data_IF_513071587117
#
_entry.id   IF_513071587117
#
_cell.length_a   1.000
_cell.length_b   1.000
_cell.length_c   1.000
_cell.angle_alpha   90.00
_cell.angle_beta   90.00
_cell.angle_gamma   90.00
#
_symmetry.space_group_name_H-M   'P 1'
#
loop_
_entity.id
_entity.type
_entity.pdbx_description
1 polymer ?
#
# COMPACT_ATOMS: atom_id res chain seq x y z
N UNK A 1 -7.92 6.02 -25.26
CA UNK A 1 -7.70 7.00 -24.05
C UNK A 1 -8.60 8.23 -24.18
N UNK A 2 -9.43 8.40 -23.61
CA UNK A 2 -10.62 9.78 -23.79
C UNK A 2 -9.52 10.96 -23.69
N UNK A 3 -9.74 12.22 -24.33
CA UNK A 3 -9.11 13.51 -24.58
C UNK A 3 -8.89 13.66 -22.88
N UNK A 4 -10.03 13.91 -22.36
CA UNK A 4 -9.91 14.15 -20.79
C UNK A 4 -8.48 13.00 -20.09
N UNK A 5 -8.40 12.09 -20.47
CA UNK A 5 -7.55 11.15 -19.89
C UNK A 5 -5.87 11.72 -20.35
N UNK A 6 -5.93 12.35 -21.71
CA UNK A 6 -4.57 12.95 -22.25
C UNK A 6 -4.41 13.89 -21.40
N UNK A 7 -5.20 15.08 -21.08
CA UNK A 7 -5.14 16.25 -20.63
C UNK A 7 -5.00 16.12 -18.68
N UNK A 8 -5.38 14.81 -18.33
CA UNK A 8 -5.18 14.76 -17.13
C UNK A 8 -3.70 14.59 -16.51
N UNK A 9 -3.21 13.51 -17.51
CA UNK A 9 -1.66 13.07 -17.86
C UNK A 9 -0.92 14.11 -18.09
N UNK A 10 -1.12 15.22 -19.10
CA UNK A 10 -0.38 15.94 -18.78
C UNK A 10 -0.15 16.45 -18.06
N UNK A 11 -1.27 17.50 -17.12
CA UNK A 11 -1.22 18.54 -16.48
C UNK A 11 -0.76 17.88 -15.09
N UNK A 12 -1.46 16.52 -14.53
CA UNK A 12 -0.71 16.08 -13.35
C UNK A 12 0.41 15.24 -13.48
N UNK A 13 0.77 15.25 -15.07
CA UNK A 13 2.38 14.42 -14.95
C UNK A 13 2.26 13.46 -14.25
N UNK A 14 3.48 12.37 -13.22
CA UNK A 14 4.03 11.43 -12.34
C UNK A 14 2.55 11.42 -11.61
N UNK A 15 1.83 12.91 -10.60
CA UNK A 15 0.70 12.49 -10.02
C UNK A 15 -0.43 11.61 -10.67
N UNK A 16 -0.79 11.77 -11.95
CA UNK A 16 -1.62 11.06 -12.53
C UNK A 16 -1.30 9.32 -12.71
N UNK A 17 -2.34 8.43 -11.84
CA UNK A 17 -2.47 7.29 -11.95
C UNK A 17 -3.51 6.71 -13.00
N UNK A 18 -3.67 6.74 -13.75
CA UNK A 18 -3.94 5.82 -15.34
C UNK A 18 -4.35 4.36 -14.15
N UNK A 19 -5.85 4.82 -14.01
CA UNK A 19 -6.67 3.59 -13.74
C UNK A 19 -7.53 2.86 -14.65
N UNK A 20 -6.69 2.13 -15.11
CA UNK A 20 -7.70 1.29 -16.63
C UNK A 20 -7.68 -0.02 -16.17
N UNK A 21 -9.11 -0.13 -16.11
CA UNK A 21 -9.56 -1.71 -14.94
C UNK A 21 -9.17 -3.05 -15.55
N UNK A 22 -8.56 -2.95 -16.88
CA UNK A 22 -7.71 -4.32 -16.89
C UNK A 22 -6.27 -4.16 -16.58
N UNK A 23 -5.36 -3.15 -15.66
CA UNK A 23 -4.79 -3.50 -14.84
C UNK A 23 -4.79 -4.17 -12.90
N UNK A 24 -6.50 -3.95 -13.42
CA UNK A 24 -6.24 -4.59 -11.71
C UNK A 24 -6.93 -6.06 -11.27
N UNK A 25 -7.02 -6.74 -13.01
CA UNK A 25 -7.32 -8.03 -12.83
C UNK A 25 -5.91 -8.97 -12.30
N UNK A 26 -5.09 -8.32 -12.08
CA UNK A 26 -3.78 -8.93 -11.31
C UNK A 26 -3.93 -8.79 -9.72
N UNK A 27 -5.11 -7.93 -9.35
CA UNK A 27 -5.10 -8.01 -7.94
C UNK A 27 -6.48 -8.87 -7.28
N UNK A 28 -6.99 -9.70 -8.61
CA UNK A 28 -8.23 -10.07 -7.88
C UNK A 28 -7.66 -11.62 -6.92
N UNK A 29 -8.63 -11.51 -6.05
CA UNK A 29 -8.45 -12.17 -5.13
C UNK A 29 -7.37 -11.89 -4.17
N UNK A 30 -6.85 -10.70 -4.41
CA UNK A 30 -5.84 -9.94 -2.87
C UNK A 30 -6.39 -9.18 -2.25
N UNK A 31 -6.80 -9.14 -1.00
CA UNK A 31 -7.33 -7.64 -0.32
C UNK A 31 -6.65 -7.07 -0.11
N UNK A 32 -5.79 -6.39 -1.00
CA UNK A 32 -4.88 -4.51 -1.13
C UNK A 32 -5.97 -3.71 -0.83
N UNK A 33 -5.38 -2.65 0.05
CA UNK A 33 -6.38 -1.29 -0.43
C UNK A 33 -5.94 -0.54 -1.64
N UNK A 34 -6.83 0.17 -2.03
CA UNK A 34 -6.13 1.29 -3.30
C UNK A 34 -5.07 1.64 -3.26
N UNK A 35 -5.02 2.40 -2.41
CA UNK A 35 -3.58 3.07 -2.55
C UNK A 35 -2.17 2.32 -2.63
N UNK A 36 -2.12 0.90 -2.15
CA UNK A 36 -1.11 0.15 -2.03
C UNK A 36 -0.98 -0.47 -3.44
N UNK A 37 -2.49 -0.89 -4.22
CA UNK A 37 -2.84 -1.23 -5.88
C UNK A 37 -1.96 -0.26 -6.56
N UNK A 38 -2.14 1.09 -6.35
CA UNK A 38 -1.61 2.54 -6.92
C UNK A 38 -0.42 2.32 -6.86
N UNK A 39 0.19 2.52 -5.97
CA UNK A 39 1.59 2.17 -5.21
C UNK A 39 2.18 1.00 -6.13
N UNK A 40 1.71 -0.09 -6.24
CA UNK A 40 1.93 -1.09 -6.69
C UNK A 40 2.54 -1.20 -8.67
N UNK A 41 1.29 -0.32 -9.13
CA UNK A 41 0.59 0.30 -10.74
C UNK A 41 1.81 1.13 -10.66
N UNK A 42 1.82 2.46 -9.67
CA UNK A 42 3.01 2.95 -10.29
C UNK A 42 4.29 2.55 -10.74
N UNK A 43 4.98 1.73 -9.66
CA UNK A 43 6.42 0.81 -9.89
C UNK A 43 6.07 0.05 -11.28
N UNK A 44 5.17 -0.45 -11.43
CA UNK A 44 5.55 -1.48 -12.49
C UNK A 44 4.83 -0.68 -13.77
N UNK A 45 4.37 0.37 -14.05
CA UNK A 45 3.72 1.03 -15.64
C UNK A 45 5.31 1.37 -16.07
N UNK A 46 4.92 0.97 -17.82
CA UNK A 46 5.95 1.38 -18.66
C UNK A 46 5.64 2.63 -18.88
N UNK A 47 6.75 3.43 -19.44
CA UNK A 47 6.43 4.55 -20.12
C UNK A 47 5.35 4.96 -21.08
N UNK A 48 4.92 4.09 -22.09
CA UNK A 48 3.83 3.89 -22.46
C UNK A 48 2.11 3.54 -22.23
N UNK A 49 2.25 3.77 -20.79
CA UNK A 49 1.06 3.45 -19.45
C UNK A 49 1.14 2.47 -19.17
N UNK A 50 1.13 1.02 -20.21
CA UNK A 50 1.02 -0.87 -19.93
C UNK A 50 1.77 -0.99 -18.66
N UNK A 51 1.06 -2.29 -18.15
CA UNK A 51 1.89 -2.43 -17.28
C UNK A 51 3.05 -3.73 -17.05
N UNK A 52 3.49 -4.14 -16.75
CA UNK A 52 4.46 -4.88 -16.51
C UNK A 52 3.40 -5.96 -15.34
N UNK A 53 2.65 -6.71 -16.19
CA UNK A 53 2.25 -7.49 -15.21
C UNK A 53 2.33 -9.19 -14.55
N UNK A 54 3.17 -9.97 -15.57
CA UNK A 54 3.84 -11.21 -15.08
C UNK A 54 4.58 -10.08 -14.16
N UNK A 55 5.48 -9.85 -14.27
CA UNK A 55 6.57 -9.18 -12.99
C UNK A 55 5.52 -8.82 -11.80
N UNK A 56 4.77 -8.06 -11.71
CA UNK A 56 3.73 -7.46 -10.51
C UNK A 56 3.46 -8.84 -10.15
N UNK A 57 2.38 -9.94 -11.17
CA UNK A 57 1.96 -11.20 -10.28
C UNK A 57 2.90 -11.92 -9.43
N UNK A 58 4.66 -12.13 -10.26
CA UNK A 58 5.16 -12.80 -9.41
C UNK A 58 5.54 -11.96 -7.93
N UNK A 59 5.60 -11.06 -7.98
CA UNK A 59 6.09 -10.28 -6.77
C UNK A 59 4.71 -10.08 -6.01
N UNK A 60 3.94 -10.34 -6.43
CA UNK A 60 2.61 -10.73 -5.50
C UNK A 60 1.99 -12.01 -4.50
N UNK A 61 2.86 -12.97 -5.26
CA UNK A 61 2.62 -14.26 -5.11
C UNK A 61 3.91 -14.47 -4.48
N UNK A 62 5.39 -13.83 -4.71
CA UNK A 62 6.16 -14.25 -3.61
C UNK A 62 6.22 -13.63 -2.34
N UNK A 63 5.30 -11.93 -2.13
CA UNK A 63 5.06 -11.75 -0.75
C UNK A 63 3.67 -11.61 -0.46
N UNK A 64 2.51 -12.19 -0.87
CA UNK A 64 1.36 -12.66 -0.34
C UNK A 64 1.23 -13.97 -0.07
N UNK A 65 1.26 -14.22 1.36
CA UNK A 65 1.24 -15.80 1.55
C UNK A 65 -0.13 -16.29 0.94
N UNK A 66 0.25 -17.41 0.02
CA UNK A 66 -1.18 -18.27 -0.48
C UNK A 66 -1.97 -19.15 0.69
N UNK A 67 -1.56 -18.83 2.11
CA UNK A 67 -2.03 -19.69 3.56
C UNK A 67 -1.76 -18.97 4.64
N UNK A 68 -2.40 -17.59 4.77
CA UNK A 68 -2.08 -17.05 5.88
C UNK A 68 -1.76 -18.03 7.45
N UNK A 69 -2.54 -18.94 7.59
CA UNK A 69 -2.60 -19.98 8.24
C UNK A 69 -0.59 -20.90 8.39
N UNK A 70 0.16 -20.94 7.64
CA UNK A 70 1.05 -21.34 7.51
C UNK A 70 1.89 -20.43 7.72
N UNK A 71 2.20 -19.18 7.71
CA UNK A 71 3.51 -18.41 8.23
C UNK A 71 4.04 -18.31 9.26
N UNK A 72 3.21 -18.68 10.54
CA UNK A 72 3.47 -19.12 11.40
C UNK A 72 4.45 -20.30 11.44
N UNK A 73 4.08 -21.46 11.17
CA UNK A 73 4.71 -22.73 10.78
C UNK A 73 5.93 -22.38 10.42
N UNK A 74 6.12 -21.98 8.89
CA UNK A 74 7.27 -21.86 8.19
C UNK A 74 8.16 -20.68 8.82
N UNK A 75 8.08 -19.73 9.96
CA UNK A 75 8.59 -18.84 10.33
C UNK A 75 9.61 -19.50 11.96
N UNK A 76 8.72 -20.66 12.03
CA UNK A 76 9.04 -21.52 13.46
C UNK A 76 10.29 -22.74 12.65
N UNK A 77 10.15 -22.71 11.61
CA UNK A 77 11.18 -23.87 10.65
C UNK A 77 12.41 -23.33 10.34
N UNK A 78 12.88 -21.90 10.64
CA UNK A 78 14.01 -20.92 10.18
C UNK A 78 14.05 -20.44 9.23
N UNK A 79 12.76 -19.92 7.94
CA UNK A 79 12.15 -19.28 7.16
C UNK A 79 12.02 -17.66 7.81
N UNK A 80 13.17 -17.04 7.28
CA UNK A 80 13.12 -15.73 6.79
C UNK A 80 11.91 -14.95 5.95
N UNK A 81 10.85 -14.77 6.24
CA UNK A 81 9.72 -14.21 5.59
C UNK A 81 9.72 -12.73 4.90
N UNK A 82 9.47 -12.09 3.78
CA UNK A 82 9.31 -11.06 3.09
C UNK A 82 7.94 -10.79 2.77
N UNK A 83 7.12 -9.98 3.52
CA UNK A 83 5.54 -10.28 4.07
C UNK A 83 5.22 -8.60 2.90
N UNK A 84 4.06 -9.11 1.87
CA UNK A 84 3.79 -7.45 1.51
C UNK A 84 2.06 -7.91 2.04
N UNK A 85 1.89 -6.81 3.60
CA UNK A 85 1.16 -6.98 4.58
C UNK A 85 0.51 -5.92 5.43
N UNK A 86 -0.54 -6.02 5.55
CA UNK A 86 -1.16 -4.82 6.74
C UNK A 86 -0.14 -5.20 8.28
N UNK A 87 0.15 -4.48 8.99
CA UNK A 87 0.71 -4.36 10.05
C UNK A 87 -0.08 -3.39 11.18
N UNK A 88 0.04 -3.68 12.47
CA UNK A 88 -0.15 -2.72 13.70
C UNK A 88 0.57 -2.79 14.62
N UNK A 89 1.82 -0.98 14.90
CA UNK A 89 2.69 -0.83 15.85
C UNK A 89 1.82 -0.93 17.46
N UNK A 90 2.60 -1.30 17.85
CA UNK A 90 1.95 -0.65 19.49
C UNK A 90 3.68 -0.77 20.75
N UNK A 91 3.45 0.24 20.84
CA UNK A 91 4.31 0.91 22.07
C UNK A 91 3.63 0.30 23.41
N UNK A 92 5.12 -1.03 23.67
CA UNK A 92 4.87 -0.94 25.37
C UNK A 92 5.30 -0.35 25.87
N UNK A 93 5.04 0.71 26.96
CA UNK A 93 5.54 1.36 27.90
C UNK A 93 6.17 0.85 28.99
N UNK A 94 5.65 -0.07 29.52
CA UNK A 94 5.99 -0.97 30.79
C UNK A 94 7.02 -2.00 30.07
N UNK A 95 6.72 -2.75 29.30
CA UNK A 95 8.31 -3.36 28.98
C UNK A 95 9.11 -2.57 28.31
N UNK A 96 9.32 -1.61 27.63
CA UNK A 96 10.25 -0.45 27.36
C UNK A 96 10.39 -0.72 25.75
N UNK A 97 9.40 -1.55 25.18
CA UNK A 97 9.58 -2.54 23.77
C UNK A 97 8.42 -1.61 22.90
N UNK A 98 8.80 -1.51 21.63
CA UNK A 98 8.14 -1.56 20.13
C UNK A 98 7.89 -2.99 19.73
N UNK A 99 5.89 -3.50 19.39
CA UNK A 99 6.29 -4.61 19.09
C UNK A 99 5.17 -4.43 17.86
N UNK A 100 4.86 -5.20 16.98
CA UNK A 100 3.92 -5.31 16.14
C UNK A 100 2.81 -6.85 16.19
N UNK A 101 1.98 -6.52 15.18
CA UNK A 101 1.13 -7.47 15.35
C UNK A 101 0.72 -7.40 13.41
N UNK A 102 0.54 -9.02 13.20
CA UNK A 102 -0.04 -9.24 12.08
C UNK A 102 -1.64 -9.98 11.75
N UNK A 103 -2.59 -9.14 12.31
CA UNK A 103 -3.85 -9.70 12.30
C UNK A 103 -4.27 -10.62 11.33
N UNK A 104 -4.35 -10.37 10.28
CA UNK A 104 -4.39 -11.48 9.00
C UNK A 104 -3.84 -13.05 8.74
N UNK A 105 -2.63 -12.58 9.76
CA UNK A 105 -1.64 -14.56 9.62
C UNK A 105 -1.82 -14.92 11.41
N UNK A 106 -2.47 -14.19 12.30
CA UNK A 106 -2.21 -14.37 13.45
C UNK A 106 -1.58 -14.15 14.83
N UNK A 107 -0.52 -13.05 14.19
CA UNK A 107 0.72 -12.88 14.71
C UNK A 107 0.53 -11.66 15.79
N UNK A 108 0.45 -11.82 17.27
CA UNK A 108 0.39 -11.34 18.11
C UNK A 108 1.16 -10.53 18.72
N UNK A 109 0.98 -8.79 19.43
CA UNK A 109 1.88 -8.19 20.13
C UNK A 109 3.14 -8.53 20.98
N UNK A 110 2.21 -9.57 21.36
CA UNK A 110 3.33 -10.20 22.95
C UNK A 110 4.40 -11.52 22.31
N UNK A 111 4.05 -11.69 20.55
CA UNK A 111 5.06 -12.43 19.83
C UNK A 111 5.81 -11.86 19.30
N UNK A 112 6.19 -10.48 19.54
CA UNK A 112 7.12 -9.84 18.57
C UNK A 112 7.93 -8.69 18.68
N UNK A 113 8.87 -7.86 18.16
CA UNK A 113 9.68 -6.86 18.24
C UNK A 113 10.10 -6.24 17.65
N UNK A 114 10.13 -5.01 17.12
CA UNK A 114 11.03 -4.36 16.39
C UNK A 114 11.92 -4.05 16.69
N UNK A 115 13.26 -4.00 16.63
CA UNK A 115 14.56 -3.35 17.19
C UNK A 115 14.85 -1.72 17.31
N UNK A 116 15.65 -1.44 18.12
CA UNK A 116 15.23 0.16 18.44
C UNK A 116 16.03 0.86 16.77
N UNK A 117 16.90 -0.04 16.70
CA UNK A 117 17.55 0.42 15.35
C UNK A 117 16.61 0.59 13.95
N UNK A 118 15.24 0.10 13.48
CA UNK A 118 14.48 -0.08 12.60
C UNK A 118 13.36 1.14 13.47
N UNK A 119 13.28 1.64 14.49
CA UNK A 119 12.17 2.70 15.37
C UNK A 119 13.24 4.18 14.81
N UNK A 120 14.61 3.96 15.03
CA UNK A 120 15.38 5.00 14.71
C UNK A 120 15.33 5.35 13.33
N UNK A 121 15.69 4.28 12.04
CA UNK A 121 15.76 4.19 10.87
C UNK A 121 14.05 5.12 10.56
N UNK A 122 13.35 4.53 11.12
CA UNK A 122 11.87 5.01 10.38
C UNK A 122 10.85 5.42 11.75
N UNK A 123 10.95 7.10 12.01
CA UNK A 123 10.78 7.62 13.39
C UNK A 123 9.29 7.80 13.21
N UNK A 124 8.63 8.24 11.54
CA UNK A 124 7.14 8.77 10.95
C UNK A 124 6.65 7.53 10.83
N UNK A 125 6.99 6.00 10.07
CA UNK A 125 6.61 5.24 9.78
C UNK A 125 6.57 4.11 10.83
N UNK A 126 6.93 4.04 11.86
CA UNK A 126 6.83 2.96 13.20
C UNK A 126 6.30 3.76 14.04
N UNK A 127 5.57 4.11 14.41
CA UNK A 127 4.39 5.14 15.34
C UNK A 127 3.11 4.09 15.79
N UNK A 128 2.95 3.81 16.36
CA UNK A 128 1.58 3.25 17.04
C UNK A 128 0.66 3.40 16.04
N UNK A 129 -0.65 2.32 15.50
CA UNK A 129 -1.21 2.56 14.17
C UNK A 129 -0.95 1.45 13.43
N UNK A 130 -1.88 1.16 12.63
CA UNK A 130 -1.84 0.45 11.37
C UNK A 130 -0.90 1.08 10.03
N UNK A 131 -0.42 -0.20 10.04
CA UNK A 131 0.50 0.51 8.47
C UNK A 131 0.47 -0.44 7.50
N UNK A 132 1.30 -0.44 6.60
CA UNK A 132 0.82 -0.94 5.22
C UNK A 132 2.28 -1.08 4.89
N UNK A 133 3.00 -2.50 4.27
CA UNK A 133 4.63 -2.02 3.88
C UNK A 133 4.92 -3.61 3.88
N UNK A 134 6.29 -3.67 3.25
CA UNK A 134 6.72 -4.89 2.68
C UNK A 134 8.02 -5.33 4.38
N UNK A 135 7.21 -6.07 5.23
CA UNK A 135 8.10 -6.79 6.26
C UNK A 135 9.16 -7.87 5.68
N UNK A 136 10.37 -7.87 6.48
CA UNK A 136 11.17 -8.76 6.73
C UNK A 136 11.30 -9.34 7.67
N UNK A 137 10.90 -10.54 8.50
CA UNK A 137 10.42 -10.92 9.77
C UNK A 137 11.33 -12.39 9.96
N UNK A 138 12.40 -12.70 10.72
CA UNK A 138 12.53 -13.78 11.66
C UNK A 138 11.88 -14.40 12.44
N UNK A 139 11.96 -15.82 13.04
CA UNK A 139 11.73 -16.26 14.25
C UNK A 139 12.76 -16.41 14.64
N UNK A 140 12.94 -15.75 15.88
CA UNK A 140 13.96 -15.79 17.17
C UNK A 140 13.54 -16.87 18.36
N UNK A 141 14.13 -17.96 17.98
CA UNK A 141 13.95 -18.91 18.85
C UNK A 141 14.29 -18.56 20.86
N UNK A 142 13.34 -19.31 21.10
CA UNK A 142 13.93 -18.68 23.10
C UNK A 142 15.24 -19.36 23.19
N UNK A 143 16.03 -18.12 24.05
CA UNK A 143 17.32 -17.87 24.39
C UNK A 143 17.20 -17.88 26.10
N UNK A 144 18.42 -18.11 26.71
CA UNK A 144 18.31 -18.28 28.52
C UNK A 144 17.98 -16.47 28.30
N UNK A 145 16.98 -16.45 29.37
CA UNK A 145 16.78 -15.30 29.68
C UNK A 145 15.51 -14.46 29.05
N UNK A 146 15.01 -14.93 27.09
CA UNK A 146 14.39 -14.80 26.51
C UNK A 146 13.45 -15.28 26.07
N UNK A 147 12.52 -15.30 25.82
CA UNK A 147 11.09 -15.51 25.20
C UNK A 147 11.28 -15.68 23.68
N UNK A 148 11.02 -16.82 23.20
CA UNK A 148 10.93 -16.70 21.63
C UNK A 148 9.84 -15.44 20.89
N UNK A 149 10.89 -15.35 19.87
CA UNK A 149 9.55 -13.99 19.02
C UNK A 149 10.07 -14.01 17.67
N UNK A 150 8.74 -13.26 16.93
CA UNK A 150 8.94 -12.75 15.50
C UNK A 150 9.55 -11.41 15.96
N UNK A 151 10.81 -11.11 15.32
CA UNK A 151 11.69 -9.99 14.93
C UNK A 151 11.66 -9.51 13.40
N UNK A 152 11.15 -8.30 13.43
CA UNK A 152 11.27 -7.33 12.30
C UNK A 152 12.82 -7.20 11.94
N UNK A 153 13.28 -7.35 10.52
CA UNK A 153 14.39 -7.16 10.87
C UNK A 153 14.69 -6.24 9.46
N UNK A 154 13.50 -5.94 9.01
CA UNK A 154 13.70 -4.92 7.72
C UNK A 154 12.62 -4.37 7.47
N UNK A 155 12.08 -3.44 7.26
CA UNK A 155 10.98 -2.68 6.95
C UNK A 155 10.91 -1.60 5.92
N UNK A 156 9.85 -2.00 4.63
CA UNK A 156 9.82 -1.15 3.87
C UNK A 156 8.75 -0.10 3.56
N UNK A 157 8.35 1.06 3.89
CA UNK A 157 6.55 1.99 3.76
C UNK A 157 6.42 2.06 2.63
N UNK A 158 5.16 1.41 2.35
CA UNK A 158 4.36 1.94 1.40
C UNK A 158 3.78 3.36 1.66
N UNK A 159 4.15 4.25 0.94
CA UNK A 159 4.41 6.10 1.41
C UNK A 159 3.02 6.09 -0.14
N UNK A 160 2.23 7.28 1.02
CA UNK A 160 1.47 7.71 -0.71
C UNK A 160 2.11 8.63 -1.47
N UNK A 161 2.03 8.35 -3.15
CA UNK A 161 2.93 8.57 -4.22
C UNK A 161 3.36 10.23 -3.96
N UNK A 162 2.45 10.95 -3.44
CA UNK A 162 2.88 12.67 -3.24
C UNK A 162 2.17 12.83 -1.88
N UNK A 163 3.38 13.91 -1.30
CA UNK A 163 2.94 14.99 -0.46
C UNK A 163 1.82 15.61 -0.92
N UNK A 164 0.66 15.91 -0.07
CA UNK A 164 -0.87 17.06 -0.97
C UNK A 164 -0.07 18.03 -0.59
N UNK A 165 0.21 18.77 -1.77
CA UNK A 165 0.38 20.30 -2.00
C UNK A 165 -0.86 20.84 -2.82
N UNK A 166 -1.14 21.36 -1.80
CA UNK A 166 -2.81 22.30 -1.87
C UNK A 166 -2.30 23.33 -3.20
N UNK A 167 -1.31 24.34 -3.22
CA UNK A 167 -1.05 24.65 -4.47
C UNK A 167 -0.58 24.68 -5.76
N UNK A 168 -0.02 23.32 -5.83
CA UNK A 168 0.36 22.65 -6.94
C UNK A 168 -1.57 22.13 -6.97
N UNK A 169 -2.16 21.88 -6.37
CA UNK A 169 -3.51 21.35 -6.99
C UNK A 169 -4.47 22.59 -7.33
N UNK A 170 -4.34 23.66 -6.70
CA UNK A 170 -5.04 24.90 -7.24
C UNK A 170 -4.83 25.42 -8.57
N UNK A 171 -3.15 25.07 -9.18
CA UNK A 171 -2.29 24.85 -10.58
C UNK A 171 -3.20 24.03 -11.22
N UNK A 172 -2.93 23.07 -10.86
CA UNK A 172 -3.80 21.52 -11.91
C UNK A 172 -5.25 22.01 -11.89
N UNK A 173 -5.87 22.57 -11.16
CA UNK A 173 -7.53 22.49 -11.23
C UNK A 173 -7.44 24.31 -12.40
N UNK A 174 -6.54 25.05 -12.24
CA UNK A 174 -7.06 26.10 -13.12
C UNK A 174 -6.85 25.82 -14.54
N UNK A 175 -6.28 24.50 -15.14
CA UNK A 175 -6.47 24.30 -16.06
C UNK A 175 -7.32 23.58 -16.37
N UNK A 176 -8.44 23.06 -15.89
CA UNK A 176 -9.24 22.03 -16.36
C UNK A 176 -11.06 23.53 -16.01
N UNK A 177 -12.10 22.78 -16.77
CA UNK A 177 -13.21 23.43 -17.06
C UNK A 177 -13.95 23.57 -15.81
N UNK A 178 -15.34 23.66 -14.89
CA UNK A 178 -16.18 22.67 -14.01
C UNK A 178 -16.12 21.53 -14.23
N UNK A 179 -16.79 20.92 -15.58
CA UNK A 179 -17.56 20.26 -16.15
C UNK A 179 -16.12 19.11 -15.67
N UNK A 180 -15.19 19.06 -16.96
CA UNK A 180 -13.99 18.47 -17.02
C UNK A 180 -13.12 17.92 -15.67
N UNK A 181 -13.44 18.77 -14.68
CA UNK A 181 -13.10 18.55 -12.81
C UNK A 181 -14.36 17.84 -12.54
N UNK A 182 -15.12 17.90 -12.28
CA UNK A 182 -16.38 16.99 -12.28
C UNK A 182 -15.81 15.52 -12.17
N UNK A 183 -15.50 15.44 -13.60
CA UNK A 183 -15.29 14.43 -14.39
C UNK A 183 -13.81 13.60 -14.16
N UNK A 184 -13.17 14.50 -13.53
CA UNK A 184 -11.72 14.42 -13.43
C UNK A 184 -11.81 13.64 -11.46
N UNK A 185 -12.83 14.55 -10.59
CA UNK A 185 -12.79 13.92 -8.97
C UNK A 185 -13.63 12.64 -9.48
N UNK A 186 -15.06 12.37 -9.93
CA UNK A 186 -15.68 11.07 -10.73
C UNK A 186 -15.00 9.68 -10.78
N UNK A 187 -13.68 10.05 -11.56
CA UNK A 187 -12.71 9.16 -11.84
C UNK A 187 -11.45 8.77 -10.93
N UNK A 188 -11.46 10.00 -10.02
CA UNK A 188 -10.88 9.65 -8.79
C UNK A 188 -11.06 9.19 -7.93
N UNK A 189 -12.73 8.93 -7.49
CA UNK A 189 -13.53 7.63 -7.25
C UNK A 189 -13.53 6.63 -7.92
N UNK A 190 -13.18 6.06 -8.82
CA UNK A 190 -12.94 5.14 -9.44
C UNK A 190 -14.63 4.79 -9.97
N UNK A 191 -15.39 6.02 -10.36
CA UNK A 191 -16.50 5.60 -11.61
C UNK A 191 -16.15 6.21 -12.64
N UNK A 192 -16.98 5.58 -13.89
CA UNK A 192 -16.88 6.12 -15.10
C UNK A 192 -17.97 7.69 -15.34
N UNK A 193 -17.06 8.70 -15.82
CA UNK A 193 -18.09 9.57 -15.82
C UNK A 193 -19.01 9.41 -16.94
N UNK A 194 -18.48 8.59 -18.11
CA UNK A 194 -19.75 8.60 -19.47
C UNK A 194 -20.66 8.14 -18.71
N UNK A 195 -20.71 7.26 -17.36
CA UNK A 195 -22.14 6.52 -16.92
C UNK A 195 -22.85 7.56 -16.55
N UNK A 196 -22.98 8.56 -16.34
CA UNK A 196 -23.96 10.02 -15.92
C UNK A 196 -24.62 10.61 -17.23
N UNK A 197 -25.58 10.94 -17.12
CA UNK A 197 -26.84 11.20 -18.16
C UNK A 197 -26.57 12.80 -18.25
N UNK A 198 -26.18 13.28 -16.84
CA UNK A 198 -26.36 14.67 -17.30
C UNK A 198 -25.19 14.95 -15.96
N UNK A 199 -24.91 16.35 -16.25
CA UNK A 199 -24.55 16.93 -15.46
C UNK A 199 -24.93 17.48 -13.53
N UNK A 200 -26.25 17.43 -13.87
CA UNK A 200 -27.16 17.63 -12.63
C UNK A 200 -26.76 16.10 -12.05
N UNK A 201 -26.70 15.50 -12.79
CA UNK A 201 -27.03 13.56 -12.08
C UNK A 201 -24.78 13.56 -11.58
N UNK A 202 -24.36 14.13 -12.50
CA UNK A 202 -22.77 13.78 -11.58
C UNK A 202 -22.51 14.99 -10.22
N UNK A 203 -23.42 15.86 -10.46
CA UNK A 203 -23.26 16.81 -8.75
C UNK A 203 -24.39 16.52 -8.28
N UNK A 204 -25.02 15.31 -7.98
CA UNK A 204 -26.17 14.92 -7.15
C UNK A 204 -25.41 13.25 -6.30
N UNK A 205 -24.43 12.72 -6.96
CA UNK A 205 -23.50 11.91 -7.01
C UNK A 205 -21.93 12.34 -5.82
#
# INVERSE_FOLDING_TARGET
>A
MSELGQKIRTVFGSAAILKNPQNYDVFLGRNLPSFVKDFLISQYAKPDGTLRKQELARYLDEHIPNNNNAVKARLRNGETLTLLTRFIVNTNLIANKVQFQIPDMGIKPNETLIPSYLVERYPSDLIDGEKWGLLKVVYLPPDEGTAGHVEMVDFKPFKPLQKLDLNLYRKFRAEFSTEEWIDVIISAMEYNPDSFKSLTQKLEF
#
